data_IF_884933754397
#
_entry.id   IF_884933754397
#
_cell.length_a   1.000
_cell.length_b   1.000
_cell.length_c   1.000
_cell.angle_alpha   90.00
_cell.angle_beta   90.00
_cell.angle_gamma   90.00
#
_symmetry.space_group_name_H-M   'P 1'
#
loop_
_entity.id
_entity.type
_entity.pdbx_description
1 polymer ?
#
# COMPACT_ATOMS: atom_id res chain seq x y z
N UNK A 1 29.66 -6.97 -24.91
CA UNK A 1 30.87 -6.22 -26.04
C UNK A 1 30.78 -7.07 -27.08
N UNK A 2 30.97 -6.07 -28.34
CA UNK A 2 30.86 -6.78 -29.43
C UNK A 2 32.65 -7.03 -29.92
N UNK A 3 32.84 -7.83 -30.82
CA UNK A 3 34.28 -7.60 -31.18
C UNK A 3 34.83 -6.28 -31.57
N UNK A 4 34.51 -5.83 -32.44
CA UNK A 4 34.52 -4.10 -33.00
C UNK A 4 34.68 -3.02 -31.56
N UNK A 5 34.03 -3.25 -30.62
CA UNK A 5 33.73 -2.40 -29.48
C UNK A 5 35.26 -2.80 -28.92
N UNK A 6 35.61 -4.26 -28.50
CA UNK A 6 36.75 -4.38 -27.66
C UNK A 6 38.42 -3.99 -28.61
N UNK A 7 37.94 -4.13 -29.93
CA UNK A 7 39.51 -4.14 -30.27
C UNK A 7 39.83 -2.70 -30.89
N UNK A 8 38.74 -2.22 -31.56
CA UNK A 8 38.61 -0.84 -32.38
C UNK A 8 38.28 0.34 -31.71
N UNK A 9 36.95 0.31 -30.78
CA UNK A 9 36.83 1.63 -30.17
C UNK A 9 37.79 1.68 -28.93
N UNK A 10 37.39 3.03 -28.19
CA UNK A 10 38.49 3.44 -26.74
C UNK A 10 38.53 2.42 -25.30
N UNK A 11 39.53 1.91 -25.43
CA UNK A 11 39.65 1.42 -24.34
C UNK A 11 38.73 1.57 -22.86
N UNK A 12 38.82 3.19 -22.60
CA UNK A 12 37.78 3.17 -21.61
C UNK A 12 36.38 2.93 -21.63
N UNK A 13 35.72 2.39 -22.45
CA UNK A 13 34.73 1.60 -22.62
C UNK A 13 34.52 0.53 -21.69
N UNK A 14 35.45 -0.18 -21.75
CA UNK A 14 35.31 -1.46 -20.95
C UNK A 14 35.09 -0.98 -19.22
N UNK A 15 35.18 0.08 -18.89
CA UNK A 15 34.92 1.21 -17.28
C UNK A 15 33.37 1.40 -17.41
N UNK A 16 32.68 1.32 -18.79
CA UNK A 16 31.76 2.30 -19.26
C UNK A 16 30.69 0.93 -18.90
N UNK A 17 30.79 0.47 -19.42
CA UNK A 17 30.04 -1.03 -19.21
C UNK A 17 30.27 -1.66 -17.73
N UNK A 18 31.22 -2.11 -17.62
CA UNK A 18 30.76 -2.45 -15.84
C UNK A 18 29.81 -1.67 -15.30
N UNK A 19 30.56 -0.46 -14.91
CA UNK A 19 29.47 0.56 -14.62
C UNK A 19 28.19 0.63 -14.74
N UNK A 20 27.88 0.11 -16.14
CA UNK A 20 26.54 -0.14 -16.40
C UNK A 20 25.86 -1.39 -16.37
N UNK A 21 27.19 -1.99 -16.42
CA UNK A 21 26.15 -3.89 -15.59
C UNK A 21 26.29 -3.93 -14.38
N UNK A 22 26.98 -3.10 -13.40
CA UNK A 22 26.65 -3.13 -11.95
C UNK A 22 25.25 -2.19 -11.56
N UNK A 23 25.42 -1.05 -12.23
CA UNK A 23 23.82 -0.10 -12.00
C UNK A 23 22.51 -1.21 -12.45
N UNK A 24 22.44 -1.83 -13.70
CA UNK A 24 21.40 -2.86 -14.02
C UNK A 24 21.15 -4.07 -12.84
N UNK A 25 22.53 -4.41 -12.19
CA UNK A 25 22.53 -5.14 -10.91
C UNK A 25 21.74 -4.86 -10.12
N UNK A 26 22.03 -3.55 -9.54
CA UNK A 26 21.22 -2.86 -8.69
C UNK A 26 19.84 -2.55 -8.61
N UNK A 27 19.86 -2.25 -10.13
CA UNK A 27 18.12 -1.91 -10.61
C UNK A 27 17.70 -3.24 -10.29
N UNK A 28 18.17 -4.55 -10.52
CA UNK A 28 17.22 -6.08 -10.96
C UNK A 28 17.02 -6.23 -9.47
N UNK A 29 17.92 -5.90 -8.42
CA UNK A 29 17.77 -5.99 -6.88
C UNK A 29 16.85 -5.34 -6.46
N UNK A 30 16.78 -4.10 -6.91
CA UNK A 30 15.44 -3.16 -6.42
C UNK A 30 14.04 -4.00 -6.75
N UNK A 31 13.63 -3.69 -8.43
CA UNK A 31 12.87 -4.13 -8.45
C UNK A 31 12.59 -5.79 -7.87
N UNK A 32 13.35 -6.61 -7.80
CA UNK A 32 12.81 -7.89 -7.00
C UNK A 32 12.21 -7.36 -5.52
N UNK A 33 13.19 -6.72 -5.10
CA UNK A 33 12.16 -6.19 -3.50
C UNK A 33 11.20 -5.82 -3.41
N UNK A 34 10.76 -4.56 -4.37
CA UNK A 34 9.49 -3.78 -4.70
C UNK A 34 8.22 -4.85 -5.20
N UNK A 35 9.01 -6.20 -5.97
CA UNK A 35 7.88 -7.47 -6.32
C UNK A 35 7.34 -7.99 -5.22
N UNK A 36 8.63 -8.06 -4.28
CA UNK A 36 8.45 -8.69 -2.95
C UNK A 36 6.98 -8.42 -1.75
N UNK A 37 7.52 -6.72 -2.06
CA UNK A 37 6.09 -6.31 -1.02
C UNK A 37 4.88 -6.06 -1.93
N UNK A 38 4.94 -5.88 -3.35
CA UNK A 38 3.48 -6.07 -3.72
C UNK A 38 3.18 -7.61 -3.74
N UNK A 39 3.49 -9.01 -3.83
CA UNK A 39 3.48 -10.03 -3.44
C UNK A 39 2.90 -10.33 -1.93
N UNK A 40 3.70 -9.97 -0.97
CA UNK A 40 3.23 -10.04 0.84
C UNK A 40 2.28 -9.46 0.87
N UNK A 41 2.14 -8.32 0.39
CA UNK A 41 0.78 -7.22 0.41
C UNK A 41 -0.69 -8.19 -0.03
N UNK A 42 -0.25 -8.61 -1.02
CA UNK A 42 -1.66 -9.48 -2.12
C UNK A 42 -1.64 -10.85 -1.16
N UNK A 43 -1.21 -11.26 -0.47
CA UNK A 43 -1.09 -12.46 0.09
C UNK A 43 -1.68 -12.21 1.81
N UNK A 44 -1.20 -11.40 2.33
CA UNK A 44 -2.07 -10.42 3.64
C UNK A 44 -3.59 -9.99 3.08
N UNK A 45 -3.83 -9.51 2.29
CA UNK A 45 -5.10 -9.18 1.47
C UNK A 45 -6.18 -10.41 1.37
N UNK A 46 -5.30 -11.43 0.78
CA UNK A 46 -6.00 -12.92 0.68
C UNK A 46 -6.33 -13.67 1.28
N UNK A 47 -5.24 -13.44 2.62
CA UNK A 47 -5.25 -14.40 3.57
C UNK A 47 -6.45 -14.35 4.41
N UNK A 48 -7.75 -13.60 4.71
CA UNK A 48 -9.07 -14.05 5.34
C UNK A 48 -9.40 -15.39 4.40
N UNK A 49 -9.47 -15.42 3.02
CA UNK A 49 -10.05 -16.54 2.32
C UNK A 49 -9.91 -17.98 2.30
N UNK A 50 -8.40 -17.78 1.94
CA UNK A 50 -7.39 -18.85 2.79
C UNK A 50 -7.55 -19.19 3.76
N UNK A 51 -8.06 -18.89 5.10
CA UNK A 51 -8.43 -19.24 5.94
C UNK A 51 -8.76 -20.22 6.01
N UNK A 52 -8.66 -22.07 7.15
CA UNK A 52 -9.34 -23.12 6.32
C UNK A 52 -10.41 -23.06 7.22
N UNK A 53 -11.07 -22.38 8.37
CA UNK A 53 -11.92 -22.30 9.01
C UNK A 53 -12.68 -20.85 8.43
N UNK A 54 -12.35 -20.29 7.57
CA UNK A 54 -13.55 -19.14 6.62
C UNK A 54 -14.69 -19.10 6.68
N UNK A 55 -15.69 -17.95 7.27
CA UNK A 55 -16.91 -17.92 6.93
C UNK A 55 -17.14 -18.15 5.97
N UNK A 56 -18.40 -18.57 5.26
CA UNK A 56 -18.65 -18.99 3.95
C UNK A 56 -18.97 -17.09 3.47
N UNK A 57 -18.58 -17.44 2.39
CA UNK A 57 -18.77 -15.76 1.72
C UNK A 57 -17.53 -14.27 1.96
N UNK A 58 -16.81 -15.00 3.26
CA UNK A 58 -15.72 -14.06 3.32
C UNK A 58 -14.79 -13.76 1.87
N UNK A 59 -14.65 -12.50 1.96
CA UNK A 59 -14.57 -11.49 0.62
C UNK A 59 -12.94 -11.17 1.51
N UNK A 60 -11.77 -11.67 0.59
CA UNK A 60 -10.60 -10.79 0.48
C UNK A 60 -10.44 -9.17 0.66
N UNK A 61 -9.64 -8.58 1.49
CA UNK A 61 -8.98 -7.31 1.47
C UNK A 61 -8.97 -6.54 0.44
N UNK A 62 -9.50 -5.67 -0.24
CA UNK A 62 -9.33 -4.54 -1.13
C UNK A 62 -7.50 -4.61 -1.41
N UNK A 63 -6.92 -5.16 -2.64
CA UNK A 63 -5.54 -4.58 -2.96
C UNK A 63 -5.48 -3.15 -2.93
N UNK A 64 -4.37 -2.57 -3.45
CA UNK A 64 -3.71 -1.21 -3.30
C UNK A 64 -4.36 -0.74 -4.86
N UNK A 65 -5.00 0.43 -4.82
CA UNK A 65 -5.50 1.22 -5.79
C UNK A 65 -4.20 1.77 -6.86
N UNK A 66 -2.70 2.40 -6.56
CA UNK A 66 -2.44 2.91 -6.88
C UNK A 66 -0.56 1.88 -6.33
N UNK A 67 0.24 2.16 -7.36
CA UNK A 67 1.73 1.97 -7.34
C UNK A 67 2.45 2.73 -5.77
N UNK A 68 3.35 2.01 -5.55
CA UNK A 68 4.10 2.53 -4.28
C UNK A 68 4.66 3.66 -4.84
N UNK A 69 4.97 4.48 -4.50
CA UNK A 69 5.74 6.41 -4.48
C UNK A 69 7.31 5.92 -4.46
N UNK A 70 7.66 5.83 -5.61
CA UNK A 70 9.10 6.43 -5.78
C UNK A 70 9.81 7.30 -5.37
N UNK A 71 8.87 8.53 -5.37
CA UNK A 71 9.82 9.29 -4.22
C UNK A 71 9.19 9.58 -2.72
N UNK A 72 9.64 10.53 -2.08
CA UNK A 72 9.11 10.94 -1.23
C UNK A 72 8.03 12.20 -1.27
N UNK A 73 6.88 12.31 -2.15
CA UNK A 73 6.07 13.02 -2.31
C UNK A 73 5.27 13.59 -0.98
N UNK A 74 5.68 15.01 -0.54
CA UNK A 74 5.62 15.54 0.93
C UNK A 74 3.61 16.22 0.67
N UNK A 75 3.35 15.46 -0.05
CA UNK A 75 1.81 15.20 0.14
C UNK A 75 1.18 14.22 1.02
N UNK A 76 0.63 14.10 2.18
CA UNK A 76 0.48 13.44 3.02
C UNK A 76 -0.84 12.30 1.94
N UNK A 77 -0.95 11.12 1.97
CA UNK A 77 -1.67 9.55 1.42
C UNK A 77 -3.10 10.08 1.45
N UNK A 78 -3.63 11.02 1.21
CA UNK A 78 -5.17 10.78 1.24
C UNK A 78 -5.84 9.81 1.87
N UNK A 79 -5.55 8.65 1.50
CA UNK A 79 -6.22 7.39 1.83
C UNK A 79 -6.23 7.48 3.49
N UNK A 80 -5.43 8.13 4.26
CA UNK A 80 -5.30 8.32 5.80
C UNK A 80 -6.14 9.19 5.94
N UNK A 81 -6.56 10.40 5.03
CA UNK A 81 -7.46 11.46 5.37
C UNK A 81 -8.86 10.99 5.37
N UNK A 82 -9.47 10.21 3.92
CA UNK A 82 -10.45 9.89 3.63
C UNK A 82 -11.12 8.92 4.67
N UNK A 83 -10.32 7.34 5.47
CA UNK A 83 -10.81 6.77 6.23
C UNK A 83 -11.03 7.80 7.75
N UNK A 84 -10.45 8.75 8.04
CA UNK A 84 -10.27 9.24 9.50
C UNK A 84 -12.02 10.13 9.50
N UNK A 85 -12.14 10.57 8.20
CA UNK A 85 -13.32 11.63 8.03
C UNK A 85 -14.25 10.92 8.02
N UNK A 86 -14.71 9.96 7.37
CA UNK A 86 -15.48 8.98 7.33
C UNK A 86 -15.68 8.42 9.06
N UNK A 87 -14.83 8.13 9.57
CA UNK A 87 -14.78 7.33 11.10
C UNK A 87 -15.06 7.89 12.07
N UNK A 88 -15.00 10.03 12.17
CA UNK A 88 -15.52 10.74 12.74
C UNK A 88 -17.22 11.17 12.81
N UNK A 89 -17.13 11.39 11.76
CA UNK A 89 -18.84 11.12 11.12
C UNK A 89 -19.65 9.89 11.67
N UNK A 90 -19.26 8.90 11.30
CA UNK A 90 -19.83 7.82 11.89
C UNK A 90 -19.55 7.68 14.11
N UNK A 91 -19.00 8.12 14.31
CA UNK A 91 -18.69 8.17 15.96
C UNK A 91 -19.51 9.44 16.39
N UNK A 92 -19.42 10.21 15.49
CA UNK A 92 -20.69 12.05 16.06
C UNK A 92 -22.19 11.38 15.41
N UNK A 93 -22.54 10.60 14.82
CA UNK A 93 -23.83 10.11 14.84
C UNK A 93 -24.19 9.43 15.37
N UNK A 94 -23.06 8.22 16.15
CA UNK A 94 -23.79 7.40 17.07
C UNK A 94 -23.75 8.16 18.55
N UNK A 95 -22.90 8.60 18.64
CA UNK A 95 -23.34 10.34 20.01
C UNK A 95 -24.21 10.74 20.11
N UNK A 96 -24.53 11.25 18.60
CA UNK A 96 -26.26 12.31 18.96
C UNK A 96 -27.60 11.19 19.03
N UNK A 97 -27.11 9.77 18.58
CA UNK A 97 -28.73 8.64 19.04
C UNK A 97 -28.15 8.66 20.05
N UNK A 98 -27.47 8.03 20.57
CA UNK A 98 -27.53 7.87 22.46
C UNK A 98 -27.99 8.78 23.31
N UNK A 99 -27.58 10.05 22.86
CA UNK A 99 -28.00 11.47 23.98
C UNK A 99 -29.10 11.65 23.43
N UNK A 100 -29.77 11.45 22.05
CA UNK A 100 -31.49 12.19 21.88
C UNK A 100 -32.34 10.43 22.58
N UNK A 101 -31.13 9.37 22.99
CA UNK A 101 -32.20 7.91 23.46
C UNK A 101 -32.04 8.13 24.87
N UNK A 102 -30.98 8.83 25.50
CA UNK A 102 -31.28 9.40 27.23
C UNK A 102 -31.72 10.89 27.76
N UNK A 103 -32.11 11.53 26.35
CA UNK A 103 -32.66 12.93 27.01
C UNK A 103 -34.12 11.76 26.88
N UNK A 104 -34.57 11.13 25.80
CA UNK A 104 -36.35 10.66 26.27
C UNK A 104 -36.61 9.49 27.64
N UNK A 105 -35.61 9.10 28.19
CA UNK A 105 -35.49 8.25 28.89
C UNK A 105 -35.34 9.82 30.51
N UNK A 106 -34.90 10.75 30.85
CA UNK A 106 -35.01 11.70 31.66
C UNK A 106 -36.23 12.26 31.51
N UNK A 107 -36.60 12.61 30.39
CA UNK A 107 -38.47 13.18 30.36
C UNK A 107 -39.40 12.45 30.86
N UNK A 108 -39.30 10.94 30.62
CA UNK A 108 -40.61 10.05 31.23
C UNK A 108 -40.27 9.35 32.28
N UNK A 109 -38.97 10.01 33.13
CA UNK A 109 -38.54 10.07 34.64
C UNK A 109 -38.91 11.31 35.70
N UNK A 110 -39.77 12.02 35.00
CA UNK A 110 -39.47 13.43 35.60
C UNK A 110 -40.86 13.53 36.03
N UNK A 111 -42.61 12.87 36.15
CA UNK A 111 -43.39 12.62 36.45
C UNK A 111 -43.94 11.75 37.38
#
# INVERSE_FOLDING_TARGET
>A
MTYELFWLEDVNLVKSYRKAFELRREMANQNAWLMGCYVYDALCAVSPVLNAFAKRGTKPMPYHKEPYPLKKSKTESPAAEESSVGDAKLGAAKFHSFAAQLNKRFENSGT
#
